data_IF_528263910732
#
_entry.id   IF_528263910732
#
_cell.length_a   1.000
_cell.length_b   1.000
_cell.length_c   1.000
_cell.angle_alpha   90.00
_cell.angle_beta   90.00
_cell.angle_gamma   90.00
#
_symmetry.space_group_name_H-M   'P 1'
#
loop_
_entity.id
_entity.type
_entity.pdbx_description
1 polymer ?
#
# COMPACT_ATOMS: atom_id res chain seq x y z
N UNK A 1 19.71 -11.65 -24.73
CA UNK A 1 19.27 -10.20 -25.55
C UNK A 1 19.09 -9.55 -25.28
N UNK A 2 19.95 -8.36 -25.37
CA UNK A 2 19.50 -6.92 -24.89
C UNK A 2 18.37 -6.14 -25.26
N UNK A 3 17.04 -6.13 -25.02
CA UNK A 3 16.25 -5.47 -25.73
C UNK A 3 16.25 -3.73 -24.77
N UNK A 4 16.41 -2.98 -25.94
CA UNK A 4 16.98 -1.25 -25.38
C UNK A 4 15.73 -0.77 -24.14
N UNK A 5 14.33 -0.90 -23.76
CA UNK A 5 14.10 -0.57 -22.62
C UNK A 5 12.86 -1.85 -23.22
N UNK A 6 11.88 -2.69 -21.82
CA UNK A 6 11.04 -3.11 -21.72
C UNK A 6 9.79 -2.78 -22.15
N UNK A 7 9.18 -1.68 -22.61
CA UNK A 7 8.66 -1.29 -23.76
C UNK A 7 8.70 -2.26 -24.77
N UNK A 8 9.60 -1.51 -25.64
CA UNK A 8 9.89 -2.18 -26.82
C UNK A 8 10.01 -3.60 -27.14
N UNK A 9 10.39 -4.38 -25.63
CA UNK A 9 10.47 -6.13 -25.75
C UNK A 9 8.60 -6.58 -25.45
N UNK A 10 7.45 -5.94 -24.85
CA UNK A 10 6.53 -5.78 -24.89
C UNK A 10 6.27 -5.55 -26.39
N UNK A 11 5.96 -4.78 -26.84
CA UNK A 11 5.48 -4.49 -28.42
C UNK A 11 5.83 -5.15 -29.46
N UNK A 12 7.03 -5.87 -29.36
CA UNK A 12 7.29 -7.53 -29.98
C UNK A 12 6.40 -8.91 -29.92
N UNK A 13 6.01 -8.95 -28.74
CA UNK A 13 5.10 -9.68 -28.36
C UNK A 13 3.73 -9.66 -28.51
N UNK A 14 3.37 -8.21 -28.28
CA UNK A 14 1.63 -8.00 -27.78
C UNK A 14 1.38 -7.03 -29.25
N UNK A 15 0.15 -6.86 -29.39
CA UNK A 15 -0.25 -5.72 -30.22
C UNK A 15 -0.78 -4.69 -29.23
N UNK A 16 -0.86 -3.48 -29.46
CA UNK A 16 -1.40 -1.80 -28.87
C UNK A 16 -2.66 -2.14 -27.87
N UNK A 17 -3.61 -2.73 -28.39
CA UNK A 17 -4.59 -3.21 -27.68
C UNK A 17 -3.92 -4.12 -26.39
N UNK A 18 -3.78 -5.05 -26.76
CA UNK A 18 -3.39 -6.19 -25.44
C UNK A 18 -2.35 -5.02 -24.62
N UNK A 19 -1.23 -4.50 -24.94
CA UNK A 19 -1.15 -3.45 -23.59
C UNK A 19 -1.28 -2.73 -23.43
N UNK A 20 -2.62 -1.73 -23.59
CA UNK A 20 -3.24 -0.84 -23.41
C UNK A 20 -4.28 -1.46 -22.37
N UNK A 21 -4.87 -3.14 -22.60
CA UNK A 21 -5.57 -3.37 -21.34
C UNK A 21 -5.02 -4.16 -20.53
N UNK A 22 -3.55 -4.62 -20.97
CA UNK A 22 -2.64 -4.68 -19.32
C UNK A 22 -2.34 -3.45 -18.20
N UNK A 23 -2.39 -2.10 -19.59
CA UNK A 23 -2.05 -1.13 -18.13
C UNK A 23 -2.97 -0.82 -17.99
N UNK A 24 -4.00 -0.84 -18.59
CA UNK A 24 -5.18 -0.61 -17.71
C UNK A 24 -5.99 -1.46 -16.78
N UNK A 25 -5.69 -2.62 -16.68
CA UNK A 25 -5.86 -2.99 -15.19
C UNK A 25 -5.13 -3.26 -13.83
N UNK A 26 -3.38 -3.08 -14.85
CA UNK A 26 -2.72 -2.41 -13.30
C UNK A 26 -2.84 -1.46 -12.77
N UNK A 27 -2.71 -0.44 -13.36
CA UNK A 27 -3.78 1.21 -13.14
C UNK A 27 -4.83 1.16 -12.42
N UNK A 28 -5.82 0.27 -12.40
CA UNK A 28 -7.03 -0.22 -11.43
C UNK A 28 -6.51 -0.86 -10.07
N UNK A 29 -5.84 -1.93 -10.58
CA UNK A 29 -4.95 -2.63 -9.41
C UNK A 29 -3.96 -1.56 -8.43
N UNK A 30 -3.09 -0.98 -8.76
CA UNK A 30 -2.55 -0.28 -8.27
C UNK A 30 -3.43 0.95 -7.61
N UNK A 31 -4.05 1.60 -8.37
CA UNK A 31 -5.11 2.77 -7.32
C UNK A 31 -6.16 2.05 -6.45
N UNK A 32 -6.41 0.46 -6.10
CA UNK A 32 -7.31 -0.01 -5.43
C UNK A 32 -6.06 -0.13 -4.32
N UNK A 33 -4.82 -0.72 -4.56
CA UNK A 33 -3.78 -1.11 -3.59
C UNK A 33 -3.26 0.04 -2.95
N UNK A 34 -3.40 1.05 -3.56
CA UNK A 34 -2.91 2.80 -3.11
C UNK A 34 -3.84 3.33 -1.89
N UNK A 35 -5.25 3.26 -2.35
CA UNK A 35 -6.23 3.44 -1.82
C UNK A 35 -6.10 2.74 -0.41
N UNK A 36 -6.45 1.47 -0.60
CA UNK A 36 -6.06 0.48 0.67
C UNK A 36 -5.07 0.98 1.90
N UNK A 37 -4.02 1.47 0.84
CA UNK A 37 -2.23 1.55 1.96
C UNK A 37 -2.49 3.06 2.49
N UNK A 38 -3.33 4.12 2.05
CA UNK A 38 -3.53 5.46 2.30
C UNK A 38 -4.59 5.38 3.58
N UNK A 39 -5.44 4.57 3.61
CA UNK A 39 -6.70 4.30 4.46
C UNK A 39 -6.10 3.30 5.91
N UNK A 40 -5.23 2.67 5.62
CA UNK A 40 -4.26 2.23 6.80
C UNK A 40 -4.04 3.27 7.50
N UNK A 41 -3.08 4.26 6.93
CA UNK A 41 -2.29 4.83 6.75
C UNK A 41 -2.77 6.06 7.56
N UNK A 42 -4.00 6.59 6.66
CA UNK A 42 -5.14 7.46 7.87
C UNK A 42 -4.80 7.24 9.40
N UNK A 43 -5.95 5.85 9.29
CA UNK A 43 -6.16 5.00 10.73
C UNK A 43 -4.87 5.13 11.76
N UNK A 44 -3.82 4.66 10.86
CA UNK A 44 -2.31 4.72 11.86
C UNK A 44 -1.84 6.47 12.35
N UNK A 45 -2.37 7.25 11.65
CA UNK A 45 -1.86 8.89 11.84
C UNK A 45 -3.15 9.53 13.18
N UNK A 46 -4.45 9.07 12.63
CA UNK A 46 -5.13 9.36 13.59
C UNK A 46 -5.29 9.00 15.10
N UNK A 47 -4.97 7.41 15.37
CA UNK A 47 -4.15 6.51 16.58
C UNK A 47 -3.02 7.35 17.55
N UNK A 48 -2.04 8.24 16.40
CA UNK A 48 -0.76 8.32 16.91
C UNK A 48 -1.59 9.54 17.89
N UNK A 49 -2.04 10.17 17.25
CA UNK A 49 -2.85 11.61 17.05
C UNK A 49 -3.79 11.49 18.36
N UNK A 50 -4.28 10.73 18.87
CA UNK A 50 -5.37 10.25 19.51
C UNK A 50 -4.60 9.84 21.10
N UNK A 51 -3.54 9.44 20.56
CA UNK A 51 -2.49 8.71 21.89
C UNK A 51 -1.64 9.38 22.27
N UNK A 52 -1.38 10.76 21.79
CA UNK A 52 0.19 11.45 21.50
C UNK A 52 1.36 10.72 22.04
N UNK A 53 1.22 9.51 20.32
CA UNK A 53 2.52 8.75 19.92
C UNK A 53 3.26 9.64 18.88
N UNK A 54 4.61 9.64 19.33
CA UNK A 54 5.24 9.93 18.48
C UNK A 54 5.69 8.97 17.62
N UNK A 55 6.44 9.18 16.07
CA UNK A 55 7.09 8.34 15.64
C UNK A 55 7.83 7.12 16.44
N UNK A 56 8.83 7.80 17.30
CA UNK A 56 9.67 6.59 18.13
C UNK A 56 9.09 5.41 18.62
N UNK A 57 7.36 5.97 19.13
CA UNK A 57 6.78 4.77 20.19
C UNK A 57 6.19 4.07 18.82
N UNK A 58 5.84 4.50 17.93
CA UNK A 58 5.75 3.35 16.98
C UNK A 58 6.53 2.79 16.33
N UNK A 59 7.67 2.79 16.13
CA UNK A 59 8.36 2.21 16.08
C UNK A 59 9.09 0.90 16.45
N UNK A 60 9.10 1.83 18.19
CA UNK A 60 9.28 0.60 19.41
C UNK A 60 7.91 -0.48 19.42
N UNK A 61 6.59 0.02 19.27
CA UNK A 61 5.10 -0.58 19.81
C UNK A 61 5.19 -1.64 18.59
N UNK A 62 5.69 -1.37 17.23
CA UNK A 62 5.53 -2.43 15.92
C UNK A 62 6.42 -3.47 15.96
N UNK A 63 7.70 -3.02 16.69
CA UNK A 63 8.53 -3.86 16.29
C UNK A 63 9.47 -3.68 15.21
N UNK A 64 9.29 -2.76 13.94
CA UNK A 64 9.91 -2.47 12.68
C UNK A 64 10.78 -1.34 12.63
N UNK A 65 11.35 -1.40 11.78
CA UNK A 65 12.24 -0.32 11.48
C UNK A 65 11.93 1.25 10.92
N UNK A 66 12.38 2.33 11.46
CA UNK A 66 11.84 3.61 10.97
C UNK A 66 11.61 3.46 9.74
N UNK A 67 12.62 3.21 8.29
CA UNK A 67 11.52 3.39 6.91
C UNK A 67 10.52 2.56 7.37
N UNK A 68 10.27 1.57 7.23
CA UNK A 68 8.89 0.91 7.63
C UNK A 68 7.83 1.25 7.99
N UNK A 69 8.15 1.71 9.46
CA UNK A 69 6.88 2.82 10.20
C UNK A 69 6.76 4.12 8.92
N UNK A 70 7.88 4.47 8.79
CA UNK A 70 7.71 5.94 7.76
C UNK A 70 6.55 6.02 6.61
N UNK A 71 6.80 4.54 5.70
CA UNK A 71 6.43 4.20 4.62
C UNK A 71 4.93 3.88 4.90
N UNK A 72 4.65 3.54 6.22
CA UNK A 72 3.72 2.92 6.68
C UNK A 72 2.54 4.53 6.85
N UNK A 73 3.01 5.48 7.99
CA UNK A 73 2.40 6.28 8.10
C UNK A 73 2.21 7.28 6.46
N UNK A 74 3.38 7.47 5.64
CA UNK A 74 2.67 7.55 4.11
C UNK A 74 1.99 7.47 3.61
N UNK A 75 1.83 6.06 3.69
CA UNK A 75 0.58 5.13 2.81
C UNK A 75 1.36 4.59 1.90
N UNK A 76 2.50 4.35 1.86
CA UNK A 76 3.65 4.00 0.72
C UNK A 76 4.15 2.79 0.98
N UNK A 77 3.47 2.17 2.28
CA UNK A 77 4.58 0.71 2.70
C UNK A 77 3.55 -0.44 1.99
N UNK A 78 3.98 -1.37 1.33
CA UNK A 78 3.96 -2.73 1.20
C UNK A 78 3.32 -3.49 1.94
N UNK A 79 1.86 -3.20 2.39
CA UNK A 79 1.81 -4.25 3.49
C UNK A 79 0.97 -5.56 3.37
N UNK A 80 1.52 -6.28 4.08
CA UNK A 80 1.03 -7.73 4.36
C UNK A 80 -0.32 -7.79 5.13
N UNK A 81 -1.65 -9.02 4.84
CA UNK A 81 -2.55 -8.93 5.77
C UNK A 81 -1.96 -8.94 7.40
N UNK A 82 -1.20 -9.46 7.74
CA UNK A 82 -0.36 -9.44 9.07
C UNK A 82 0.33 -8.47 9.36
N UNK A 83 0.93 -7.72 8.67
CA UNK A 83 0.84 -6.46 9.22
C UNK A 83 -0.34 -5.40 9.51
N UNK A 84 -1.43 -5.16 8.78
CA UNK A 84 -2.50 -4.95 8.63
C UNK A 84 -3.54 -5.80 9.94
N UNK A 85 -3.30 -6.55 10.33
CA UNK A 85 -3.71 -7.35 11.58
C UNK A 85 -2.96 -7.31 12.60
N UNK A 86 -1.66 -6.99 12.83
CA UNK A 86 -0.92 -6.24 13.69
C UNK A 86 -1.16 -4.99 13.93
N UNK A 87 -0.86 -3.98 12.86
CA UNK A 87 -1.49 -2.30 13.48
C UNK A 87 -2.85 -2.20 14.18
N UNK A 88 -3.89 -2.89 13.46
CA UNK A 88 -4.97 -3.02 13.80
C UNK A 88 -5.61 -3.22 15.78
N UNK A 89 -4.84 -4.73 15.86
CA UNK A 89 -4.53 -5.26 16.94
C UNK A 89 -4.01 -3.95 17.80
N UNK A 90 -2.88 -3.27 17.67
CA UNK A 90 -2.53 -2.56 18.31
C UNK A 90 -3.24 -0.87 18.41
N UNK A 91 -4.04 -0.94 17.37
CA UNK A 91 -5.26 0.23 17.82
C UNK A 91 -6.52 -0.28 18.87
N UNK A 92 -6.71 -1.53 19.12
CA UNK A 92 -8.11 -2.25 19.12
C UNK A 92 -9.10 -2.11 18.69
N UNK A 93 -8.45 -1.84 17.13
CA UNK A 93 -9.66 -1.93 16.26
C UNK A 93 -9.48 -2.92 15.29
N UNK A 94 -10.67 -3.04 14.70
CA UNK A 94 -11.14 -4.35 13.73
C UNK A 94 -11.08 -3.87 12.03
N UNK A 95 -10.44 -4.57 11.27
CA UNK A 95 -9.99 -4.18 9.94
C UNK A 95 -11.12 -5.13 9.29
N UNK A 96 -11.77 -4.34 8.32
CA UNK A 96 -12.68 -4.68 7.43
C UNK A 96 -12.39 -4.35 5.69
N UNK A 97 -12.64 -4.96 4.72
CA UNK A 97 -12.24 -4.38 3.50
C UNK A 97 -14.20 -4.24 3.30
N UNK A 98 -14.41 -3.02 2.40
CA UNK A 98 -15.70 -2.80 2.12
C UNK A 98 -15.82 -2.29 0.92
N UNK A 99 -16.75 -2.72 -0.02
CA UNK A 99 -16.91 -2.17 -1.48
C UNK A 99 -17.30 -0.66 -1.23
N UNK A 100 -16.42 0.24 -1.88
CA UNK A 100 -16.58 1.98 -2.26
C UNK A 100 -18.27 1.79 -3.21
N UNK A 101 -18.77 2.17 -2.78
CA UNK A 101 -20.27 2.24 -3.87
C UNK A 101 -20.13 3.21 -5.25
N UNK A 102 -20.29 2.59 -6.37
CA UNK A 102 -19.71 3.15 -8.02
C UNK A 102 -20.27 4.26 -8.20
#
# INVERSE_FOLDING_TARGET
MKVKSFKAYLEKRLNKAEIAEIEKAAKIEYEILHTLQQDVAKDVVRFMSENHLGFNDLVRKLGKNPTQVSNIIKGDANLTMATIAQLYALMGKKARIRKEAT
#
